data_IF_731956526503
#
_entry.id   IF_731956526503
#
_cell.length_a   1.000
_cell.length_b   1.000
_cell.length_c   1.000
_cell.angle_alpha   90.00
_cell.angle_beta   90.00
_cell.angle_gamma   90.00
#
_symmetry.space_group_name_H-M   'P 1'
#
loop_
_entity.id
_entity.type
_entity.pdbx_description
1 polymer ?
#
# COMPACT_ATOMS: atom_id res chain seq x y z
N UNK A 1 14.59 -8.49 -9.75
CA UNK A 1 14.33 -9.39 -7.99
C UNK A 1 15.91 -9.48 -7.31
N UNK A 2 15.26 -9.15 -6.05
CA UNK A 2 16.73 -9.26 -5.40
C UNK A 2 17.12 -10.28 -5.11
N UNK A 3 17.98 -10.70 -4.77
CA UNK A 3 18.89 -11.88 -4.41
C UNK A 3 18.61 -11.88 -2.68
N UNK A 4 18.25 -12.93 -2.10
CA UNK A 4 18.25 -13.51 -0.58
C UNK A 4 19.87 -13.16 -0.22
N UNK A 5 20.14 -12.31 1.08
CA UNK A 5 21.29 -13.17 1.37
C UNK A 5 21.25 -14.43 1.67
N UNK A 6 22.76 -14.88 1.48
CA UNK A 6 23.64 -16.13 2.20
C UNK A 6 22.98 -16.32 3.17
N UNK A 7 22.28 -17.44 3.96
CA UNK A 7 21.93 -17.86 5.14
C UNK A 7 20.71 -17.34 5.48
N UNK A 8 19.90 -17.06 4.98
CA UNK A 8 18.31 -16.46 5.78
C UNK A 8 17.38 -17.30 4.66
N UNK A 9 16.47 -17.70 5.51
CA UNK A 9 15.38 -18.59 4.94
C UNK A 9 14.65 -17.67 3.87
N UNK A 10 14.32 -17.58 2.75
CA UNK A 10 13.52 -17.19 1.45
C UNK A 10 12.30 -16.55 1.82
N UNK A 11 11.54 -15.47 2.76
CA UNK A 11 10.73 -14.96 3.21
C UNK A 11 10.04 -14.31 1.90
N UNK A 12 9.56 -14.83 0.90
CA UNK A 12 8.63 -14.05 -0.06
C UNK A 12 7.44 -13.11 0.55
N UNK A 13 7.80 -12.07 0.56
CA UNK A 13 6.96 -10.90 0.29
C UNK A 13 6.65 -9.76 -0.51
N UNK A 14 5.44 -9.30 -0.30
CA UNK A 14 5.53 -7.60 -1.41
C UNK A 14 5.65 -6.48 -0.73
N UNK A 15 6.58 -5.70 -1.27
CA UNK A 15 6.94 -4.43 -0.60
C UNK A 15 6.63 -3.65 -0.98
N UNK A 16 5.98 -2.66 -0.66
CA UNK A 16 5.40 -1.49 -0.68
C UNK A 16 6.47 -0.27 -0.61
N UNK A 17 6.60 0.24 -2.20
CA UNK A 17 7.52 1.43 -2.22
C UNK A 17 6.65 3.05 -2.08
N UNK A 18 7.25 3.48 -1.42
CA UNK A 18 7.15 5.43 -1.67
C UNK A 18 8.10 6.11 -2.40
N UNK A 19 7.57 6.66 -3.21
CA UNK A 19 8.34 7.54 -4.06
C UNK A 19 8.45 8.95 -3.34
N UNK A 20 10.41 9.26 -3.38
CA UNK A 20 10.61 10.06 -2.49
C UNK A 20 11.41 10.81 -3.26
N UNK A 21 11.50 12.16 -3.53
CA UNK A 21 12.75 12.86 -3.95
C UNK A 21 14.29 12.60 -3.56
N UNK A 22 14.05 12.39 -2.49
CA UNK A 22 16.13 11.71 -2.15
C UNK A 22 15.33 10.89 -0.79
N UNK A 23 15.97 10.15 -1.66
CA UNK A 23 16.04 8.58 -0.49
C UNK A 23 17.09 9.26 1.17
N UNK A 24 17.82 9.55 0.83
CA UNK A 24 19.11 10.20 1.86
C UNK A 24 18.70 10.96 2.89
N UNK A 25 17.55 12.16 2.50
CA UNK A 25 16.59 12.94 3.44
C UNK A 25 15.77 12.40 4.06
N UNK A 26 14.86 11.34 3.19
CA UNK A 26 13.95 10.70 3.89
C UNK A 26 14.71 9.28 4.86
N UNK A 27 15.41 9.07 4.88
CA UNK A 27 16.11 8.10 5.49
C UNK A 27 16.56 8.65 6.66
N UNK A 28 16.59 9.92 6.77
CA UNK A 28 17.31 10.60 7.98
C UNK A 28 15.60 11.08 8.54
N UNK A 29 15.35 11.20 8.02
CA UNK A 29 13.76 12.09 8.52
C UNK A 29 13.00 10.51 9.77
N UNK A 30 13.42 9.57 8.74
CA UNK A 30 12.58 8.16 9.20
C UNK A 30 13.32 8.11 10.64
N UNK A 31 14.26 7.62 10.86
CA UNK A 31 15.86 7.95 11.90
C UNK A 31 15.54 8.86 12.83
N UNK A 32 15.27 10.16 12.36
CA UNK A 32 14.68 11.23 13.52
C UNK A 32 13.64 11.31 13.97
N UNK A 33 12.19 10.43 13.25
CA UNK A 33 10.84 9.91 13.66
C UNK A 33 11.25 8.66 14.17
N UNK A 34 11.60 8.00 14.93
CA UNK A 34 12.12 7.09 15.80
C UNK A 34 11.81 5.33 14.52
N UNK A 35 12.34 5.68 13.26
CA UNK A 35 12.17 4.36 12.37
C UNK A 35 13.25 3.91 12.36
N UNK A 36 13.42 2.36 11.71
CA UNK A 36 14.85 1.54 11.77
C UNK A 36 14.93 1.58 10.37
N UNK A 37 16.43 1.78 10.17
CA UNK A 37 17.34 1.97 8.59
C UNK A 37 17.64 0.18 8.59
N UNK A 38 16.90 -0.50 7.97
CA UNK A 38 17.47 -1.62 7.63
C UNK A 38 18.53 -2.13 6.44
N UNK A 39 18.11 -1.16 5.02
CA UNK A 39 19.35 -1.12 4.46
C UNK A 39 19.43 0.59 4.03
N UNK A 40 20.38 1.12 3.91
CA UNK A 40 20.94 2.30 3.73
C UNK A 40 20.72 2.53 1.95
N UNK A 41 20.54 3.67 1.64
CA UNK A 41 19.95 4.05 0.60
C UNK A 41 21.73 3.63 -0.43
N UNK A 42 21.11 2.76 -1.34
CA UNK A 42 21.76 2.28 -2.47
C UNK A 42 21.28 2.20 -3.87
N UNK A 43 22.42 2.39 -5.00
CA UNK A 43 21.94 2.16 -6.31
C UNK A 43 21.56 1.56 -7.05
N UNK A 44 20.34 1.53 -7.42
CA UNK A 44 19.45 0.15 -8.09
C UNK A 44 20.22 0.89 -9.87
N UNK A 45 21.50 0.03 -10.37
CA UNK A 45 22.04 0.63 -11.68
C UNK A 45 20.63 1.36 -12.76
N UNK A 46 20.90 2.10 -13.35
CA UNK A 46 19.71 2.69 -14.21
C UNK A 46 18.28 2.84 -14.08
N UNK A 47 17.79 2.47 -12.80
CA UNK A 47 16.85 2.40 -12.31
C UNK A 47 16.45 3.56 -11.72
N UNK A 48 17.07 3.83 -10.23
CA UNK A 48 16.92 4.59 -8.95
C UNK A 48 17.42 4.56 -7.82
N UNK A 49 17.33 4.54 -6.91
CA UNK A 49 18.13 4.97 -5.45
C UNK A 49 17.30 4.52 -4.45
N UNK A 50 17.01 3.41 -3.69
CA UNK A 50 16.34 2.79 -2.29
C UNK A 50 16.50 3.08 -1.37
N UNK A 51 15.86 2.65 -0.61
CA UNK A 51 16.45 1.94 0.98
C UNK A 51 15.31 1.41 1.43
N UNK A 52 15.38 0.61 2.54
CA UNK A 52 14.46 -0.22 3.61
C UNK A 52 14.48 0.49 4.85
N UNK A 53 13.39 0.62 5.21
CA UNK A 53 12.98 1.46 6.29
C UNK A 53 12.04 0.52 7.19
N UNK A 54 11.84 0.00 8.50
CA UNK A 54 10.59 0.03 9.19
C UNK A 54 10.32 0.89 10.44
N UNK A 55 9.36 1.20 10.38
CA UNK A 55 8.59 2.27 11.38
C UNK A 55 8.54 1.81 13.31
N UNK A 56 8.29 2.72 14.01
CA UNK A 56 8.44 2.18 15.43
C UNK A 56 7.43 0.59 15.69
N UNK A 57 6.49 0.49 15.12
CA UNK A 57 5.94 -0.68 15.20
C UNK A 57 6.36 -2.18 14.88
N UNK A 58 7.11 -1.92 13.76
CA UNK A 58 7.86 -3.03 13.15
C UNK A 58 7.01 -3.08 11.55
N UNK A 59 6.30 -2.33 11.14
CA UNK A 59 5.99 -2.30 10.03
C UNK A 59 6.93 -2.02 8.51
N UNK A 60 7.59 -2.67 7.73
CA UNK A 60 8.69 -2.77 7.05
C UNK A 60 8.14 -2.22 5.44
N UNK A 61 8.89 -1.03 4.84
CA UNK A 61 8.52 -0.29 3.82
C UNK A 61 9.78 0.18 2.72
N UNK A 62 9.30 0.20 1.71
CA UNK A 62 10.71 0.91 0.77
C UNK A 62 10.48 2.65 0.59
N UNK A 63 11.54 2.82 0.55
CA UNK A 63 11.48 4.61 -0.21
C UNK A 63 11.98 4.12 -1.79
N UNK A 64 11.75 4.68 -2.15
CA UNK A 64 12.38 5.07 -4.03
C UNK A 64 12.51 6.08 -4.84
N UNK A 65 13.62 6.73 -5.00
CA UNK A 65 14.09 7.76 -5.59
C UNK A 65 14.15 7.56 -6.94
N UNK A 66 13.89 8.04 -8.19
CA UNK A 66 13.61 7.33 -9.38
C UNK A 66 14.74 7.79 -10.05
N UNK A 67 15.22 7.28 -11.04
CA UNK A 67 16.02 7.83 -12.33
C UNK A 67 15.50 7.24 -13.64
N UNK A 68 16.05 6.53 -14.28
CA UNK A 68 14.82 5.57 -15.40
C UNK A 68 13.51 5.00 -14.81
N UNK A 69 13.58 4.38 -13.46
CA UNK A 69 12.28 3.66 -13.17
C UNK A 69 11.31 4.58 -12.58
N UNK A 70 10.42 4.97 -12.80
CA UNK A 70 9.06 5.46 -12.88
C UNK A 70 8.64 5.29 -11.33
N UNK A 71 8.61 3.70 -11.40
CA UNK A 71 7.57 3.21 -10.86
C UNK A 71 6.43 2.17 -11.98
N UNK A 72 4.99 1.97 -10.88
CA UNK A 72 4.36 1.41 -11.73
C UNK A 72 3.84 2.47 -13.01
N UNK A 73 3.58 1.35 -14.29
CA UNK A 73 3.06 2.30 -15.69
C UNK A 73 1.53 2.19 -16.15
N UNK A 74 0.99 1.02 -14.94
CA UNK A 74 -0.60 0.39 -15.15
C UNK A 74 -0.59 0.35 -13.38
N UNK A 75 -1.74 1.02 -13.20
CA UNK A 75 -2.48 0.94 -11.83
C UNK A 75 -3.82 1.35 -12.36
N UNK A 76 -4.88 0.41 -11.00
CA UNK A 76 -6.30 -0.13 -11.21
C UNK A 76 -6.95 -0.58 -12.45
N UNK A 77 -5.88 -1.33 -13.03
CA UNK A 77 -6.45 -2.34 -13.55
C UNK A 77 -6.30 -4.06 -13.51
N UNK A 78 -6.82 -4.58 -14.37
CA UNK A 78 -7.15 -5.95 -14.08
C UNK A 78 -5.67 -6.24 -14.07
N UNK A 79 -5.16 -6.68 -12.43
CA UNK A 79 -3.81 -7.40 -12.45
C UNK A 79 -2.61 -6.79 -11.92
N UNK A 80 -2.90 -5.11 -11.97
CA UNK A 80 -2.22 -4.43 -11.75
C UNK A 80 -2.25 -4.04 -10.50
N UNK A 81 -1.42 -3.05 -9.65
CA UNK A 81 -1.42 -2.17 -8.43
C UNK A 81 -2.44 -1.44 -8.07
N UNK A 82 -3.55 -1.54 -7.07
CA UNK A 82 -4.78 -0.55 -6.78
C UNK A 82 -4.23 0.29 -5.32
N UNK A 83 -3.85 -0.14 -4.64
CA UNK A 83 -3.80 0.34 -3.36
C UNK A 83 -2.72 -0.34 -2.23
N UNK A 84 -2.45 0.39 -1.36
CA UNK A 84 -1.26 -0.23 -0.15
C UNK A 84 -2.26 0.46 1.07
N UNK A 85 -2.06 -0.76 2.11
CA UNK A 85 -2.61 -0.17 3.29
C UNK A 85 -1.74 -0.50 4.73
N UNK A 86 -1.75 0.46 5.41
CA UNK A 86 -0.75 0.25 6.44
C UNK A 86 -1.60 -0.35 7.65
N UNK A 87 -1.21 -2.13 8.48
CA UNK A 87 -2.09 -2.35 9.63
C UNK A 87 -1.31 -2.24 10.59
N UNK A 88 -1.97 -1.66 11.60
CA UNK A 88 -1.07 -1.03 12.56
C UNK A 88 -1.79 -0.93 14.56
N UNK A 89 -1.32 -1.03 15.19
CA UNK A 89 -1.91 -1.35 16.67
C UNK A 89 -1.75 0.12 17.34
N UNK A 90 -0.79 1.11 16.69
CA UNK A 90 -0.53 2.39 17.13
C UNK A 90 -0.99 3.82 16.26
N UNK A 91 -2.31 3.75 15.66
CA UNK A 91 -2.37 4.75 14.42
C UNK A 91 -1.85 5.87 14.64
N UNK A 92 -1.68 6.52 16.19
CA UNK A 92 -1.32 7.77 16.80
C UNK A 92 0.24 7.51 16.41
N UNK A 93 0.81 6.91 16.96
CA UNK A 93 2.11 6.48 16.49
C UNK A 93 2.48 6.90 15.04
N UNK A 94 1.60 5.70 14.33
CA UNK A 94 2.06 5.92 12.54
C UNK A 94 1.51 7.20 12.26
N UNK A 95 0.64 8.10 12.69
CA UNK A 95 0.14 9.44 12.45
C UNK A 95 1.67 10.06 12.40
N UNK A 96 2.23 10.32 13.53
CA UNK A 96 2.85 10.78 13.81
C UNK A 96 4.56 10.50 12.68
N UNK A 97 4.56 9.39 12.74
CA UNK A 97 5.80 9.03 11.97
C UNK A 97 5.76 9.15 10.87
N UNK A 98 4.75 8.90 9.99
CA UNK A 98 4.44 8.94 8.52
C UNK A 98 4.00 10.10 8.41
N UNK A 99 3.73 11.55 8.95
CA UNK A 99 3.70 12.62 8.97
C UNK A 99 4.67 13.42 8.99
N UNK A 100 5.73 13.23 9.74
CA UNK A 100 7.10 13.81 9.67
C UNK A 100 7.73 12.88 8.62
N UNK A 101 7.85 11.61 8.36
CA UNK A 101 8.65 11.43 7.03
C UNK A 101 7.88 11.75 5.50
N UNK A 102 7.09 11.90 5.68
CA UNK A 102 6.70 12.23 3.96
C UNK A 102 5.12 13.27 4.40
N UNK A 103 5.20 13.71 5.18
CA UNK A 103 3.69 14.98 5.16
C UNK A 103 2.73 14.26 5.31
N UNK A 104 2.10 12.97 5.14
CA UNK A 104 1.42 12.63 5.00
C UNK A 104 0.53 12.89 6.19
N UNK A 105 -1.11 13.03 5.61
CA UNK A 105 -1.72 13.09 6.81
C UNK A 105 -3.06 12.45 6.34
N UNK A 106 -3.79 12.23 7.15
CA UNK A 106 -5.07 11.36 7.43
C UNK A 106 -6.57 11.94 6.96
N UNK A 107 -6.99 11.21 6.33
CA UNK A 107 -8.55 11.52 6.00
C UNK A 107 -9.00 10.22 7.02
N UNK A 108 -10.38 10.63 7.20
CA UNK A 108 -11.66 9.70 8.14
C UNK A 108 -12.65 9.80 7.05
N UNK A 109 -13.13 9.03 6.31
CA UNK A 109 -14.08 8.72 5.55
C UNK A 109 -14.99 7.48 6.61
N UNK A 110 -16.27 7.44 5.67
CA UNK A 110 -17.56 6.08 6.07
C UNK A 110 -16.80 4.81 5.78
N UNK A 111 -15.66 4.74 5.13
CA UNK A 111 -15.28 3.52 4.41
C UNK A 111 -13.59 3.20 5.58
N UNK A 112 -13.53 4.00 6.67
CA UNK A 112 -11.98 3.71 7.42
C UNK A 112 -11.02 5.32 7.25
N UNK A 113 -9.99 5.08 7.96
CA UNK A 113 -9.01 5.63 7.77
C UNK A 113 -8.20 5.81 6.50
N UNK A 114 -7.84 7.27 6.21
CA UNK A 114 -6.93 6.95 4.87
C UNK A 114 -5.32 7.86 5.29
N UNK A 115 -4.61 7.99 4.60
CA UNK A 115 -3.26 8.57 4.38
C UNK A 115 -3.46 9.17 3.05
N UNK A 116 -3.63 10.37 3.34
CA UNK A 116 -3.46 11.35 2.16
C UNK A 116 -1.79 12.32 2.03
N UNK A 117 -1.78 12.64 0.45
CA UNK A 117 -0.36 13.86 0.19
C UNK A 117 -1.47 14.59 -0.09
N UNK A 118 -0.93 15.94 0.59
CA UNK A 118 -1.67 17.37 0.03
C UNK A 118 -0.93 17.41 -0.99
N UNK A 119 -2.01 18.11 -2.32
CA UNK A 119 -1.77 18.38 -3.46
C UNK A 119 -1.10 16.79 -4.41
N UNK A 120 -1.24 16.22 -4.03
CA UNK A 120 -1.17 14.69 -4.86
C UNK A 120 -2.20 14.55 -6.25
N UNK A 121 -3.62 15.27 -5.62
CA UNK A 121 -4.41 15.06 -6.84
C UNK A 121 -4.62 16.34 -7.93
N UNK A 122 -3.74 17.59 -7.22
CA UNK A 122 -2.86 18.11 -8.15
C UNK A 122 -2.11 17.44 -9.28
N UNK A 123 -1.44 17.10 -8.84
CA UNK A 123 -0.38 16.27 -9.73
C UNK A 123 -1.05 14.98 -10.49
N UNK A 124 -2.20 14.22 -10.05
CA UNK A 124 -2.94 13.62 -10.86
C UNK A 124 -3.47 13.90 -11.87
N UNK A 125 -4.11 15.16 -11.61
CA UNK A 125 -5.03 16.40 -12.53
C UNK A 125 -3.72 16.46 -13.92
N UNK A 126 -2.75 16.69 -13.38
CA UNK A 126 -1.87 17.76 -14.75
C UNK A 126 -1.54 16.00 -15.65
N UNK A 127 -1.24 15.20 -14.68
CA UNK A 127 -0.61 13.73 -15.91
C UNK A 127 -1.71 13.11 -16.41
N UNK A 128 -3.20 13.15 -15.86
CA UNK A 128 -4.35 13.12 -16.27
C UNK A 128 -5.75 13.33 -16.06
N UNK A 129 -5.86 14.71 -17.15
CA UNK A 129 -6.50 15.92 -17.48
C UNK A 129 -8.24 15.28 -17.03
N UNK A 130 -8.90 15.87 -16.42
CA UNK A 130 -10.33 15.32 -16.23
C UNK A 130 -10.43 14.33 -14.97
N UNK A 131 -9.14 13.56 -14.19
CA UNK A 131 -9.24 12.59 -13.28
C UNK A 131 -10.41 13.06 -11.94
N UNK A 132 -9.99 14.37 -11.96
CA UNK A 132 -11.23 14.76 -10.63
C UNK A 132 -12.07 15.40 -10.95
N UNK A 133 -12.98 15.81 -12.10
CA UNK A 133 -14.10 15.23 -12.58
C UNK A 133 -14.83 13.96 -12.52
N UNK A 134 -13.81 12.87 -13.28
CA UNK A 134 -14.28 11.35 -12.98
C UNK A 134 -14.30 11.23 -11.61
N UNK A 135 -13.77 11.21 -10.67
CA UNK A 135 -13.99 10.83 -9.64
C UNK A 135 -14.91 11.26 -8.59
N UNK A 136 -15.39 12.91 -9.21
CA UNK A 136 -16.54 13.56 -8.08
C UNK A 136 -17.98 12.81 -8.84
N UNK A 137 -17.99 12.58 -10.11
CA UNK A 137 -18.80 11.91 -10.52
C UNK A 137 -19.20 10.72 -10.59
N UNK A 138 -18.50 9.36 -9.84
CA UNK A 138 -18.31 8.51 -9.40
C UNK A 138 -18.84 8.61 -7.89
N UNK A 139 -19.19 9.43 -7.86
CA UNK A 139 -19.07 9.91 -5.57
C UNK A 139 -18.20 9.72 -5.12
N UNK A 140 -16.80 10.09 -5.51
CA UNK A 140 -15.52 9.94 -4.71
C UNK A 140 -15.81 11.12 -3.52
N UNK A 141 -15.53 10.57 -1.80
CA UNK A 141 -15.90 11.31 -0.95
C UNK A 141 -14.47 13.18 -1.26
N UNK A 142 -14.95 14.54 -0.90
CA UNK A 142 -14.24 15.37 -0.74
C UNK A 142 -12.88 15.08 -0.74
N UNK A 143 -11.50 15.41 -0.96
CA UNK A 143 -9.69 15.42 -0.55
C UNK A 143 -9.92 13.64 -1.06
N UNK A 144 -10.93 12.93 -1.62
CA UNK A 144 -10.10 11.08 -1.85
C UNK A 144 -9.13 11.61 -2.93
N UNK A 145 -9.40 12.22 -3.82
CA UNK A 145 -7.66 12.70 -4.86
C UNK A 145 -6.71 12.35 -4.19
N UNK A 146 -6.70 13.04 -2.97
CA UNK A 146 -5.17 13.25 -2.40
C UNK A 146 -5.02 11.48 -1.46
N UNK A 147 -5.78 10.65 -1.91
CA UNK A 147 -5.60 9.98 -0.94
C UNK A 147 -4.23 8.66 -1.36
N UNK A 148 -3.43 8.21 -0.84
CA UNK A 148 -1.78 7.37 -0.95
C UNK A 148 -2.27 6.08 -0.62
N UNK A 149 -2.98 5.99 0.26
CA UNK A 149 -3.21 4.66 1.15
C UNK A 149 -4.23 4.59 1.96
N UNK A 150 -4.02 3.28 2.93
CA UNK A 150 -5.46 3.36 3.88
C UNK A 150 -4.48 2.94 5.56
N UNK A 151 -5.02 3.20 6.26
CA UNK A 151 -5.14 2.96 7.52
C UNK A 151 -5.58 1.85 8.52
N UNK A 152 -5.23 0.55 8.61
CA UNK A 152 -6.18 -0.02 8.95
C UNK A 152 -6.03 -0.68 11.07
N UNK A 153 -6.38 0.03 11.83
CA UNK A 153 -6.46 -0.35 12.92
C UNK A 153 -6.36 -1.92 13.11
N UNK A 154 -5.64 -2.65 13.63
CA UNK A 154 -5.54 -4.29 14.09
C UNK A 154 -6.50 -3.91 15.18
N UNK A 155 -7.42 -4.82 15.66
CA UNK A 155 -8.25 -4.69 16.67
C UNK A 155 -7.19 -5.68 17.86
N UNK A 156 -8.07 -5.08 19.14
CA UNK A 156 -6.67 -4.99 20.09
C UNK A 156 -6.88 -6.35 20.56
N UNK A 157 -7.95 -7.69 20.20
CA UNK A 157 -8.08 -9.26 20.58
C UNK A 157 -7.06 -10.04 19.04
N UNK A 158 -7.24 -9.20 18.37
CA UNK A 158 -5.87 -9.74 17.17
C UNK A 158 -4.61 -9.97 17.17
N UNK A 159 -4.18 -10.85 18.14
CA UNK A 159 -3.04 -11.30 18.58
C UNK A 159 -1.94 -11.55 17.63
N UNK A 160 -2.65 -12.29 16.72
CA UNK A 160 -1.78 -13.05 15.49
C UNK A 160 -1.03 -12.13 14.03
N UNK A 161 -1.85 -10.85 13.95
CA UNK A 161 -1.31 -10.26 13.09
C UNK A 161 -0.56 -8.92 13.74
N UNK A 162 0.65 -8.95 12.88
CA UNK A 162 1.92 -7.96 13.17
C UNK A 162 1.62 -6.38 12.42
N UNK A 163 1.84 -5.91 12.88
CA UNK A 163 2.13 -4.31 12.01
C UNK A 163 2.79 -5.00 10.49
N UNK A 164 1.65 -4.05 9.59
CA UNK A 164 2.88 -4.90 8.37
C UNK A 164 2.56 -3.87 6.92
N UNK A 165 2.88 -3.39 6.32
CA UNK A 165 2.43 -2.98 5.24
C UNK A 165 1.84 -4.02 4.02
N UNK A 166 0.24 -3.81 3.43
CA UNK A 166 0.09 -4.65 2.35
C UNK A 166 -0.34 -4.55 1.25
N UNK A 167 -0.26 -5.04 -0.39
CA UNK A 167 -0.41 -4.66 -1.30
C UNK A 167 -1.69 -5.18 -1.67
N UNK A 168 -2.35 -4.54 -2.29
CA UNK A 168 -3.45 -4.74 -3.09
C UNK A 168 -3.68 -4.72 -4.63
N UNK A 169 -3.84 -5.51 -4.93
CA UNK A 169 -4.35 -5.40 -7.04
C UNK A 169 -5.87 -5.70 -7.18
N UNK A 170 -5.86 -4.39 -8.32
CA UNK A 170 -7.22 -4.73 -8.66
C UNK A 170 -7.85 -5.77 -9.49
N UNK A 171 -8.86 -6.83 -9.94
CA UNK A 171 -8.85 -7.81 -10.08
C UNK A 171 -10.67 -7.36 -10.88
N UNK A 172 -11.06 -8.21 -12.11
CA UNK A 172 -12.14 -8.20 -12.53
C UNK A 172 -13.41 -8.69 -11.47
N UNK A 173 -12.95 -10.11 -11.27
CA UNK A 173 -13.71 -10.94 -10.59
C UNK A 173 -12.89 -11.65 -9.93
N UNK A 174 -13.35 -11.27 -8.12
CA UNK A 174 -12.58 -11.88 -7.27
C UNK A 174 -12.78 -13.05 -6.89
N UNK A 175 -14.50 -13.52 -7.30
CA UNK A 175 -14.33 -15.27 -7.15
C UNK A 175 -13.56 -16.15 -8.20
N UNK A 176 -13.38 -15.65 -9.68
CA UNK A 176 -12.49 -16.10 -10.72
C UNK A 176 -10.94 -16.09 -9.99
N UNK A 177 -10.79 -15.07 -9.63
CA UNK A 177 -9.14 -14.60 -9.38
C UNK A 177 -9.12 -15.77 -7.85
N UNK A 178 -9.35 -15.45 -7.01
CA UNK A 178 -9.46 -16.62 -5.41
C UNK A 178 -9.32 -18.16 -6.22
N UNK A 179 -10.22 -18.62 -7.27
CA UNK A 179 -10.59 -19.98 -7.96
C UNK A 179 -9.27 -19.65 -8.46
N UNK A 180 -8.42 -19.12 -8.95
CA UNK A 180 -7.30 -19.75 -9.97
C UNK A 180 -6.11 -19.43 -8.82
N UNK A 181 -6.13 -18.75 -7.83
CA UNK A 181 -5.14 -18.61 -7.04
C UNK A 181 -5.09 -19.61 -6.56
N UNK A 182 -5.48 -21.26 -5.87
CA UNK A 182 -6.03 -22.14 -5.73
C UNK A 182 -5.39 -23.17 -6.47
N UNK A 183 -5.61 -22.96 -8.03
CA UNK A 183 -5.54 -24.05 -9.02
C UNK A 183 -3.69 -24.08 -9.27
N UNK A 184 -3.66 -22.80 -8.92
CA UNK A 184 -1.89 -22.23 -9.31
C UNK A 184 -1.00 -22.61 -7.89
N UNK A 185 -1.72 -23.07 -6.92
CA UNK A 185 -0.44 -23.78 -5.47
C UNK A 185 -1.08 -22.61 -4.49
N UNK A 186 -1.83 -21.44 -4.74
CA UNK A 186 -1.96 -20.78 -3.42
C UNK A 186 -2.90 -21.11 -3.13
N UNK A 187 -3.09 -20.18 -1.76
CA UNK A 187 -3.46 -20.33 -0.79
C UNK A 187 -4.77 -19.21 -0.80
N UNK A 188 -6.12 -19.34 -0.41
CA UNK A 188 -6.99 -18.18 -0.08
C UNK A 188 -7.45 -18.20 1.34
N UNK A 189 -6.84 -17.17 2.17
CA UNK A 189 -6.23 -16.91 3.63
C UNK A 189 -8.26 -16.31 4.13
N UNK A 190 -8.02 -15.35 2.95
CA UNK A 190 -9.57 -14.98 3.40
C UNK A 190 -10.36 -14.81 1.97
N UNK A 191 -11.44 -15.76 2.56
CA UNK A 191 -12.34 -15.77 1.55
C UNK A 191 -13.35 -14.48 0.75
N UNK A 192 -13.60 -14.15 -0.73
CA UNK A 192 -14.36 -12.98 -0.70
C UNK A 192 -15.16 -12.18 0.16
N UNK A 193 -14.99 -11.07 0.33
CA UNK A 193 -15.96 -10.20 1.24
C UNK A 193 -15.85 -8.81 1.06
N UNK A 194 -17.48 -8.64 1.09
CA UNK A 194 -17.77 -7.23 0.63
C UNK A 194 -16.72 -5.98 1.78
N UNK A 195 -16.30 -5.37 0.84
CA UNK A 195 -15.66 -3.94 1.83
C UNK A 195 -17.03 -2.68 0.89
N UNK A 196 -16.52 -1.13 2.08
CA UNK A 196 -17.05 -0.17 1.03
C UNK A 196 -16.12 0.15 -0.10
N UNK A 197 -16.83 0.00 -1.02
CA UNK A 197 -16.70 0.39 -2.67
C UNK A 197 -16.08 -1.08 -3.37
N UNK A 198 -15.82 -2.08 -2.43
CA UNK A 198 -15.12 -3.35 -2.93
C UNK A 198 -15.64 -4.76 -2.54
N UNK A 199 -14.97 -5.71 -3.07
CA UNK A 199 -15.15 -6.91 -3.00
C UNK A 199 -13.91 -7.20 -2.85
N UNK A 200 -12.94 -8.00 -1.58
CA UNK A 200 -12.09 -8.17 -1.24
C UNK A 200 -11.43 -9.71 -1.04
N UNK A 201 -10.46 -10.19 -1.19
CA UNK A 201 -9.57 -11.40 -0.83
C UNK A 201 -8.63 -11.86 -0.31
N UNK A 202 -8.06 -11.94 0.30
CA UNK A 202 -6.49 -12.12 1.04
C UNK A 202 -6.06 -13.25 0.16
N UNK A 203 -4.95 -13.46 -0.08
CA UNK A 203 -4.35 -14.61 -0.79
C UNK A 203 -3.04 -14.76 -0.90
N UNK A 204 -2.55 -16.03 -0.24
CA UNK A 204 -0.75 -16.21 -0.37
C UNK A 204 -0.74 -16.59 -1.58
N UNK A 205 0.64 -16.10 -2.00
CA UNK A 205 0.92 -16.73 -3.41
C UNK A 205 2.05 -18.58 -2.84
N UNK A 206 1.93 -19.37 -3.80
CA UNK A 206 3.08 -20.69 -3.77
C UNK A 206 4.62 -20.46 -3.03
N UNK A 207 4.63 -18.66 -2.95
CA UNK A 207 6.05 -18.59 -2.35
C UNK A 207 6.05 -18.10 -0.82
N UNK A 208 4.26 -18.05 -0.53
CA UNK A 208 4.51 -17.55 0.87
C UNK A 208 3.69 -16.22 0.72
N UNK A 209 4.36 -15.59 0.11
CA UNK A 209 3.90 -13.79 -0.15
C UNK A 209 2.22 -13.72 -0.01
N UNK A 210 1.91 -12.81 0.90
CA UNK A 210 0.08 -13.18 0.35
C UNK A 210 0.11 -11.48 0.04
N UNK A 211 -0.95 -10.64 -0.67
CA UNK A 211 -1.01 -9.80 -1.59
C UNK A 211 -3.20 -10.20 -0.94
N UNK A 212 -3.75 -8.69 -0.97
CA UNK A 212 -5.30 -8.70 -1.61
C UNK A 212 -5.32 -8.26 -2.47
N UNK A 213 -6.41 -9.09 -3.12
CA UNK A 213 -7.51 -8.65 -4.26
C UNK A 213 -8.71 -7.86 -4.09
N UNK A 214 -8.68 -7.20 -5.05
CA UNK A 214 -9.86 -6.35 -4.79
C UNK A 214 -10.54 -5.69 -6.37
N UNK A 215 -12.05 -6.46 -5.74
CA UNK A 215 -12.72 -6.27 -6.99
C UNK A 215 -13.78 -4.83 -6.59
N UNK A 216 -13.56 -4.07 -7.44
CA UNK A 216 -14.32 -2.32 -7.41
C UNK A 216 -15.98 -2.37 -7.84
N UNK A 217 -16.64 -2.99 -6.57
CA UNK A 217 -18.56 -2.72 -6.31
C UNK A 217 -18.89 -1.75 -5.97
N UNK A 218 -19.02 -0.75 -7.01
CA UNK A 218 -19.63 0.49 -6.84
C UNK A 218 -21.21 0.16 -5.94
N UNK A 219 -21.83 -0.52 -5.57
CA UNK A 219 -23.06 -1.07 -5.17
C UNK A 219 -22.73 -0.59 -3.46
N UNK A 220 -21.90 -1.05 -2.52
CA UNK A 220 -21.03 -1.64 -1.95
C UNK A 220 -19.99 -0.43 -1.67
N UNK A 221 -21.11 1.05 -1.74
CA UNK A 221 -19.94 2.15 -1.21
C UNK A 221 -20.61 2.66 0.42
N UNK A 222 -21.65 2.08 0.33
CA UNK A 222 -22.64 2.68 1.77
C UNK A 222 -22.06 1.89 2.44
N UNK A 223 -21.30 0.31 2.39
CA UNK A 223 -21.14 -0.55 3.49
C UNK A 223 -20.16 0.44 4.58
N UNK A 224 -20.05 0.22 5.83
CA UNK A 224 -19.05 0.59 7.01
C UNK A 224 -17.94 -0.49 7.07
N UNK A 225 -17.25 -0.15 7.16
CA UNK A 225 -16.22 -1.08 7.46
C UNK A 225 -16.27 -1.17 9.10
#
# INVERSE_FOLDING_TARGET
MSSIPPGEPPVAKWNTYVWVEDADKTVAKARDAGGTVVAEPFEVPEAGRMAVIVDPEGAAFCVWQSKGHKGAKVVNEHGSVNFNGLATRDAEGARAFYGAVFGWKTLELPSGITWTLPGYGDHLEEINPGVRAMMTQMGAPEGFIDVVANLQPIADDDSETQPHWSVTFAVDDIAATASRARQLGGEVVAEPFDAPWCRMAVIKDPQGATFIASQFVSENRDLVA
#
